data_IF_772954340462
#
_entry.id   IF_772954340462
#
_cell.length_a   1.000
_cell.length_b   1.000
_cell.length_c   1.000
_cell.angle_alpha   90.00
_cell.angle_beta   90.00
_cell.angle_gamma   90.00
#
_symmetry.space_group_name_H-M   'P 1'
#
loop_
_entity.id
_entity.type
_entity.pdbx_description
1 polymer ?
#
# COMPACT_ATOMS: atom_id res chain seq x y z
N UNK A 1 -31.61 2.64 -2.73
CA UNK A 1 -30.27 2.34 -3.46
C UNK A 1 -29.91 0.96 -2.49
N UNK A 2 -29.83 -0.50 -2.66
CA UNK A 2 -29.43 -1.73 -2.13
C UNK A 2 -27.68 -1.41 -2.32
N UNK A 3 -27.43 -1.75 -0.64
CA UNK A 3 -25.78 -1.68 -0.45
C UNK A 3 -25.35 -3.13 -0.26
N UNK A 4 -24.02 -3.74 -0.23
CA UNK A 4 -23.64 -4.81 0.05
C UNK A 4 -22.38 -4.48 0.43
N UNK A 5 -22.19 -5.20 1.50
CA UNK A 5 -20.53 -5.28 2.46
C UNK A 5 -20.17 -5.81 2.52
N UNK A 6 -19.04 -6.61 1.99
CA UNK A 6 -18.51 -7.71 2.20
C UNK A 6 -17.00 -7.72 3.28
N UNK A 7 -17.52 -6.61 4.32
CA UNK A 7 -16.33 -6.63 5.19
C UNK A 7 -17.20 -6.10 6.78
N UNK A 8 -16.36 -6.09 7.77
CA UNK A 8 -17.25 -5.19 8.92
C UNK A 8 -16.49 -3.72 8.94
N UNK A 9 -17.64 -3.08 8.63
CA UNK A 9 -17.50 -1.60 8.31
C UNK A 9 -18.30 -1.02 9.59
N UNK A 10 -16.95 -0.45 10.69
CA UNK A 10 -17.68 -0.11 11.91
C UNK A 10 -18.06 1.17 11.79
N UNK A 11 -17.92 1.82 10.56
CA UNK A 11 -19.14 3.27 10.70
C UNK A 11 -20.19 2.98 9.71
N UNK A 12 -20.84 1.96 9.58
CA UNK A 12 -21.80 1.47 8.95
C UNK A 12 -23.12 0.96 9.99
N UNK A 13 -23.86 1.72 10.28
CA UNK A 13 -25.04 0.67 10.68
C UNK A 13 -26.00 0.21 10.28
N UNK A 14 -25.92 -1.29 11.05
CA UNK A 14 -26.81 -1.82 10.61
C UNK A 14 -28.03 -1.24 10.54
N UNK A 15 -28.51 -0.69 8.64
CA UNK A 15 -30.05 -0.42 8.64
C UNK A 15 -31.48 -1.27 8.79
N UNK A 16 -32.47 -1.27 9.21
CA UNK A 16 -33.52 -2.60 9.34
C UNK A 16 -33.99 -2.23 7.77
N UNK A 17 -34.03 -1.46 7.26
CA UNK A 17 -34.55 -1.00 6.10
C UNK A 17 -34.63 -2.22 4.99
N UNK A 18 -33.68 -3.57 4.95
CA UNK A 18 -33.19 -4.30 4.11
C UNK A 18 -32.48 -3.57 3.07
N UNK A 19 -32.00 -2.21 2.92
CA UNK A 19 -31.45 -1.77 2.01
C UNK A 19 -30.00 -2.17 2.26
N UNK A 20 -29.81 -2.47 3.16
CA UNK A 20 -27.99 -2.93 3.78
C UNK A 20 -27.58 -3.88 3.91
N UNK A 21 -27.00 -4.86 3.07
CA UNK A 21 -26.72 -6.94 3.69
C UNK A 21 -25.32 -6.91 4.05
N UNK A 22 -24.94 -7.08 4.86
CA UNK A 22 -23.79 -6.95 5.59
C UNK A 22 -23.59 -8.88 5.05
N UNK A 23 -22.34 -9.11 4.99
CA UNK A 23 -21.62 -10.42 4.18
C UNK A 23 -20.51 -10.67 4.83
N UNK A 24 -20.04 -10.48 6.28
CA UNK A 24 -17.91 -10.33 6.71
C UNK A 24 -18.01 -11.78 6.06
N UNK A 25 -18.74 -13.29 6.14
CA UNK A 25 -18.26 -14.65 6.05
C UNK A 25 -17.51 -14.44 4.38
N UNK A 26 -18.41 -14.07 3.45
CA UNK A 26 -18.06 -14.09 2.39
C UNK A 26 -16.97 -12.89 1.74
N UNK A 27 -16.32 -12.16 3.02
CA UNK A 27 -14.94 -11.66 2.49
C UNK A 27 -13.47 -12.32 2.05
N UNK A 28 -14.10 -14.11 2.69
CA UNK A 28 -12.76 -14.97 1.78
C UNK A 28 -13.26 -16.06 0.52
N UNK A 29 -14.57 -16.08 0.38
CA UNK A 29 -15.20 -16.72 -0.66
C UNK A 29 -15.76 -15.39 -1.91
N UNK A 30 -14.78 -15.45 -2.86
CA UNK A 30 -15.02 -15.06 -4.38
C UNK A 30 -16.27 -15.40 -4.92
N UNK A 31 -16.86 -16.85 -4.78
CA UNK A 31 -17.86 -17.03 -5.65
C UNK A 31 -18.91 -17.10 -5.09
N UNK A 32 -18.87 -17.01 -3.38
CA UNK A 32 -20.25 -16.81 -3.02
C UNK A 32 -20.57 -15.44 -3.12
N UNK A 33 -19.87 -14.48 -3.11
CA UNK A 33 -19.82 -12.90 -3.12
C UNK A 33 -20.53 -12.33 -4.78
N UNK A 34 -19.68 -13.40 -5.50
CA UNK A 34 -20.71 -13.48 -6.93
C UNK A 34 -22.01 -13.83 -6.95
N UNK A 35 -22.24 -15.09 -6.25
CA UNK A 35 -24.13 -15.19 -6.68
C UNK A 35 -24.38 -14.50 -6.01
N UNK A 36 -24.09 -13.15 -4.63
CA UNK A 36 -25.03 -12.83 -3.87
C UNK A 36 -24.88 -11.17 -4.34
N UNK A 37 -24.38 -11.10 -5.71
CA UNK A 37 -24.05 -9.73 -6.08
C UNK A 37 -25.57 -10.19 -7.17
N UNK A 38 -25.41 -11.38 -7.85
CA UNK A 38 -26.49 -11.49 -8.78
C UNK A 38 -27.46 -11.84 -8.34
N UNK A 39 -27.83 -12.15 -7.12
CA UNK A 39 -29.21 -12.32 -6.66
C UNK A 39 -29.43 -10.98 -5.52
N UNK A 40 -28.97 -10.33 -5.44
CA UNK A 40 -29.02 -8.99 -4.07
C UNK A 40 -29.24 -7.95 -5.25
N UNK A 41 -28.61 -7.92 -6.68
CA UNK A 41 -28.36 -6.76 -7.11
C UNK A 41 -28.55 -5.32 -6.58
N UNK A 42 -27.65 -5.24 -6.07
CA UNK A 42 -27.05 -4.01 -5.35
C UNK A 42 -26.42 -2.74 -5.90
N UNK A 43 -27.00 -1.99 -5.70
CA UNK A 43 -26.59 -1.04 -6.77
C UNK A 43 -25.04 0.00 -5.98
N UNK A 44 -24.59 -0.34 -4.96
CA UNK A 44 -23.11 -0.33 -4.66
C UNK A 44 -22.37 -1.48 -3.31
N UNK A 45 -21.43 -1.67 -4.09
CA UNK A 45 -21.04 -2.90 -3.27
C UNK A 45 -19.45 -2.05 -2.63
N UNK A 46 -19.18 -2.57 -0.89
CA UNK A 46 -18.47 -1.61 -0.04
C UNK A 46 -17.57 -3.07 0.42
N UNK A 47 -16.26 -3.21 0.09
CA UNK A 47 -15.40 -4.17 0.44
C UNK A 47 -14.15 -3.74 1.32
N UNK A 48 -12.94 -4.40 1.57
CA UNK A 48 -12.41 -4.11 2.66
C UNK A 48 -11.65 -4.99 2.83
N UNK A 49 -10.02 -5.24 2.70
CA UNK A 49 -9.13 -6.33 2.66
C UNK A 49 -8.21 -6.28 4.20
N UNK A 50 -8.81 -6.20 5.54
CA UNK A 50 -7.59 -6.54 6.70
C UNK A 50 -7.89 -7.51 6.82
N UNK A 51 -8.35 -9.15 6.34
CA UNK A 51 -8.44 -10.29 6.84
C UNK A 51 -8.32 -10.99 5.79
N UNK A 52 -8.01 -10.53 4.56
CA UNK A 52 -7.82 -11.47 3.20
C UNK A 52 -6.92 -11.23 2.39
N UNK A 53 -6.59 -12.67 2.30
CA UNK A 53 -5.09 -12.78 1.44
C UNK A 53 -4.97 -12.37 -0.01
N UNK A 54 -3.37 -12.11 -0.17
CA UNK A 54 -3.16 -11.31 -1.06
C UNK A 54 -3.84 -11.86 -2.47
N UNK A 55 -3.89 -13.35 -2.44
CA UNK A 55 -4.17 -13.88 -3.67
C UNK A 55 -5.48 -13.92 -4.11
N UNK A 56 -6.33 -14.03 -2.83
CA UNK A 56 -7.81 -13.78 -3.16
C UNK A 56 -8.84 -12.37 -3.36
N UNK A 57 -7.71 -11.18 -2.49
CA UNK A 57 -7.67 -9.38 -3.15
C UNK A 57 -7.84 -9.68 -4.41
N UNK A 58 -6.57 -10.21 -4.86
CA UNK A 58 -6.41 -10.14 -6.61
C UNK A 58 -7.47 -10.97 -7.64
N UNK A 59 -7.40 -11.69 -7.20
CA UNK A 59 -8.86 -12.91 -7.56
C UNK A 59 -10.03 -11.79 -7.49
N UNK A 60 -10.28 -11.60 -6.73
CA UNK A 60 -11.71 -10.82 -6.73
C UNK A 60 -11.57 -9.01 -7.34
N UNK A 61 -10.23 -8.57 -7.66
CA UNK A 61 -9.82 -7.49 -8.07
C UNK A 61 -10.41 -8.15 -9.65
N UNK A 62 -9.68 -8.74 -9.79
CA UNK A 62 -10.03 -9.37 -11.31
C UNK A 62 -11.56 -9.76 -12.18
N UNK A 63 -11.94 -10.89 -10.76
CA UNK A 63 -13.47 -10.55 -11.14
C UNK A 63 -14.02 -9.66 -11.03
N UNK A 64 -14.19 -8.20 -10.81
CA UNK A 64 -14.78 -7.45 -10.40
C UNK A 64 -14.54 -6.36 -11.46
N UNK A 65 -13.12 -6.30 -12.21
CA UNK A 65 -13.02 -5.61 -13.38
C UNK A 65 -13.33 -6.20 -14.46
N UNK A 66 -14.19 -7.96 -14.36
CA UNK A 66 -14.47 -8.25 -15.81
C UNK A 66 -16.30 -7.97 -15.40
N UNK A 67 -16.88 -8.25 -14.60
CA UNK A 67 -18.23 -8.08 -13.57
C UNK A 67 -18.14 -6.05 -14.38
N UNK A 68 -17.64 -4.78 -13.75
CA UNK A 68 -17.33 -3.76 -14.07
C UNK A 68 -17.69 -3.53 -15.35
N UNK A 69 -16.96 -4.42 -16.30
CA UNK A 69 -16.96 -4.14 -17.92
C UNK A 69 -18.04 -4.66 -18.40
N UNK A 70 -18.84 -5.57 -18.19
CA UNK A 70 -19.84 -6.25 -18.05
C UNK A 70 -21.06 -5.60 -18.25
N UNK A 71 -21.37 -4.68 -16.91
CA UNK A 71 -22.18 -4.13 -15.76
C UNK A 71 -22.30 -3.09 -15.93
N UNK A 72 -21.57 -2.54 -16.51
CA UNK A 72 -21.39 -0.55 -16.71
C UNK A 72 -21.48 -0.13 -14.87
N UNK A 73 -20.58 -1.12 -14.60
CA UNK A 73 -20.41 -0.43 -12.93
C UNK A 73 -19.19 0.27 -12.57
N UNK A 74 -19.07 1.76 -12.19
CA UNK A 74 -18.06 2.62 -11.44
C UNK A 74 -17.59 1.53 -10.66
N UNK A 75 -16.28 1.46 -11.12
CA UNK A 75 -15.15 0.79 -9.19
C UNK A 75 -14.19 2.51 -9.09
N UNK A 76 -14.65 2.53 -7.75
CA UNK A 76 -13.58 3.80 -6.52
C UNK A 76 -12.64 2.82 -5.43
N UNK A 77 -11.36 3.52 -5.31
CA UNK A 77 -10.77 2.81 -4.74
C UNK A 77 -10.42 4.47 -3.36
N UNK A 78 -10.34 4.33 -2.16
CA UNK A 78 -10.28 4.78 -1.28
C UNK A 78 -8.60 4.71 -1.15
N UNK A 79 -7.75 5.10 -1.92
CA UNK A 79 -5.76 5.22 -1.86
C UNK A 79 -5.71 5.77 -0.32
N UNK A 80 -4.88 5.69 -0.04
CA UNK A 80 -4.15 5.99 0.87
C UNK A 80 -5.03 6.45 2.37
N UNK A 81 -6.40 5.93 2.32
CA UNK A 81 -6.97 6.22 3.84
C UNK A 81 -6.38 5.45 5.39
N UNK A 82 -5.73 4.17 4.79
CA UNK A 82 -4.97 3.42 5.73
C UNK A 82 -3.48 4.21 5.73
N UNK A 83 -3.26 4.52 4.85
CA UNK A 83 -1.24 4.88 4.51
C UNK A 83 -0.56 5.69 5.76
N UNK A 84 -1.24 6.25 6.38
CA UNK A 84 -0.67 7.23 7.91
C UNK A 84 -0.30 6.27 8.70
N UNK A 85 -1.93 4.61 9.22
CA UNK A 85 -1.23 3.92 10.27
C UNK A 85 -0.26 3.27 9.67
N UNK A 86 -0.19 2.67 8.44
CA UNK A 86 0.65 1.63 7.74
C UNK A 86 2.23 1.89 8.24
N UNK A 87 2.07 3.53 7.88
CA UNK A 87 3.69 4.03 7.60
C UNK A 87 4.07 3.69 9.39
N UNK A 88 2.74 4.44 10.33
CA UNK A 88 3.37 4.63 11.56
C UNK A 88 3.92 3.09 12.56
N UNK A 89 3.04 2.15 11.89
CA UNK A 89 3.51 0.55 12.13
C UNK A 89 4.91 0.05 11.66
N UNK A 90 5.04 0.45 10.09
CA UNK A 90 6.45 0.29 9.91
C UNK A 90 7.62 1.13 10.65
N UNK A 91 7.26 2.29 11.01
CA UNK A 91 8.37 3.14 11.68
C UNK A 91 8.41 2.16 13.14
N UNK A 92 7.57 1.81 13.68
CA UNK A 92 7.35 1.62 15.10
C UNK A 92 8.27 0.24 15.14
N UNK A 93 8.14 -0.72 14.28
CA UNK A 93 8.99 -1.75 14.01
C UNK A 93 10.14 -1.72 13.53
N UNK A 94 10.70 -0.77 12.96
CA UNK A 94 12.45 -0.45 12.92
C UNK A 94 12.99 0.23 13.78
N UNK A 95 12.36 0.48 15.28
CA UNK A 95 12.43 0.66 16.20
C UNK A 95 13.44 1.15 16.70
N UNK A 96 13.90 2.67 15.56
CA UNK A 96 15.23 3.45 15.72
C UNK A 96 15.17 3.80 17.08
N UNK A 97 14.54 3.99 18.03
CA UNK A 97 14.35 4.72 19.22
C UNK A 97 16.02 4.25 20.26
N UNK A 98 16.51 2.58 19.86
CA UNK A 98 17.08 2.43 20.56
C UNK A 98 18.59 2.46 20.03
N UNK A 99 18.93 2.77 18.53
CA UNK A 99 20.22 2.70 17.89
C UNK A 99 20.73 3.66 18.19
N UNK A 100 22.29 3.87 18.70
CA UNK A 100 22.87 5.01 18.80
C UNK A 100 23.98 5.75 17.66
N UNK A 101 24.00 4.40 16.51
CA UNK A 101 24.44 5.04 15.66
C UNK A 101 24.15 6.83 15.03
N UNK A 102 24.83 7.07 14.37
CA UNK A 102 25.05 8.36 13.58
C UNK A 102 24.82 8.18 11.97
N UNK A 103 23.76 9.04 11.97
CA UNK A 103 23.24 8.95 10.27
C UNK A 103 22.29 7.47 9.86
N UNK A 104 21.21 7.41 10.57
CA UNK A 104 20.70 6.17 10.23
C UNK A 104 20.13 6.08 8.75
N UNK A 105 21.04 5.72 7.71
CA UNK A 105 20.27 5.60 6.06
C UNK A 105 19.05 4.44 6.28
N UNK A 106 17.86 4.85 5.60
CA UNK A 106 16.65 4.61 5.98
C UNK A 106 16.33 4.40 4.73
N UNK A 107 16.84 3.43 3.60
CA UNK A 107 16.54 3.42 2.32
C UNK A 107 14.22 2.73 2.56
N UNK A 108 13.88 3.31 1.70
CA UNK A 108 12.11 3.38 1.78
C UNK A 108 11.92 2.88 0.39
N UNK A 109 11.80 1.29 -0.09
CA UNK A 109 11.48 0.49 -1.16
C UNK A 109 9.85 1.03 -1.56
N UNK A 110 9.48 1.61 -2.63
CA UNK A 110 8.00 2.48 -2.76
C UNK A 110 7.76 3.59 -2.79
N UNK A 111 7.44 4.36 -3.34
CA UNK A 111 7.33 5.45 -3.28
C UNK A 111 5.08 5.88 -3.35
N UNK A 112 4.15 5.18 -3.10
CA UNK A 112 3.29 5.12 -3.27
C UNK A 112 2.75 5.72 -1.72
N UNK A 113 1.56 5.76 -1.53
CA UNK A 113 0.99 6.35 -0.28
C UNK A 113 1.29 6.29 1.08
N UNK A 114 1.81 5.13 1.15
CA UNK A 114 2.20 4.49 2.49
C UNK A 114 3.95 5.36 2.51
N UNK A 115 4.78 4.95 1.65
CA UNK A 115 5.70 5.30 1.45
C UNK A 115 6.16 6.84 1.45
N UNK A 116 5.43 7.55 1.11
CA UNK A 116 5.47 8.95 1.51
C UNK A 116 5.51 9.62 2.60
N UNK A 117 4.41 8.71 3.65
CA UNK A 117 4.03 8.90 4.80
C UNK A 117 5.28 8.60 5.44
N UNK A 118 6.54 7.46 5.18
CA UNK A 118 7.19 6.86 5.87
C UNK A 118 8.76 8.00 5.46
N UNK A 119 8.68 8.26 4.42
CA UNK A 119 9.40 9.07 4.22
C UNK A 119 9.30 10.48 4.73
N UNK A 120 8.49 11.25 5.14
CA UNK A 120 8.36 12.31 5.71
C UNK A 120 8.38 12.24 7.50
N UNK A 121 8.17 11.38 7.82
CA UNK A 121 8.30 10.98 9.54
C UNK A 121 9.79 10.79 9.81
N UNK A 122 10.07 9.83 8.61
CA UNK A 122 11.67 9.29 9.08
C UNK A 122 12.97 11.10 8.89
N UNK A 123 12.43 12.09 7.60
CA UNK A 123 12.47 13.21 7.63
C UNK A 123 12.77 14.14 9.16
N UNK A 124 11.42 13.76 9.09
CA UNK A 124 11.21 14.77 10.32
C UNK A 124 11.72 14.30 11.94
N UNK A 125 11.69 12.89 12.04
CA UNK A 125 12.46 12.55 13.17
C UNK A 125 14.53 12.55 13.18
N UNK A 126 14.61 13.53 11.90
CA UNK A 126 15.84 13.54 11.64
C UNK A 126 17.05 12.46 10.82
N UNK A 127 16.26 11.86 10.43
CA UNK A 127 17.03 10.43 9.46
C UNK A 127 16.98 10.81 7.95
N UNK A 128 18.47 9.94 7.63
CA UNK A 128 18.63 10.38 5.86
C UNK A 128 18.00 8.90 5.58
N UNK A 129 17.07 9.52 4.46
CA UNK A 129 16.18 8.53 3.46
C UNK A 129 17.12 8.43 2.15
N UNK A 130 17.14 6.89 1.61
CA UNK A 130 17.53 6.81 0.95
C UNK A 130 15.98 6.02 -0.40
N UNK A 131 15.28 6.71 -0.84
CA UNK A 131 13.85 6.32 -1.91
C UNK A 131 14.64 6.13 -2.76
N UNK A 132 13.69 4.52 -3.14
CA UNK A 132 13.68 4.01 -4.29
C UNK A 132 12.32 3.60 -5.01
N UNK A 133 11.97 3.48 -5.86
CA UNK A 133 10.73 3.09 -6.74
C UNK A 133 10.90 2.89 -8.44
N UNK A 134 10.50 1.70 -8.70
CA UNK A 134 10.34 1.73 -10.13
C UNK A 134 9.82 2.64 -10.83
N UNK A 135 8.82 3.14 -10.64
CA UNK A 135 8.46 4.82 -11.48
C UNK A 135 9.33 5.43 -11.15
N UNK A 136 9.72 5.74 -10.16
CA UNK A 136 10.90 7.15 -9.97
C UNK A 136 11.82 6.61 -10.32
N UNK A 137 13.03 6.17 -10.41
CA UNK A 137 13.45 6.09 -10.97
C UNK A 137 13.61 5.78 -12.28
N UNK A 138 13.05 5.15 -13.24
CA UNK A 138 12.63 5.55 -14.83
C UNK A 138 12.57 6.84 -15.11
N UNK A 139 12.05 8.06 -14.18
CA UNK A 139 11.76 9.29 -14.25
C UNK A 139 13.06 9.78 -14.10
N UNK A 140 13.86 9.30 -13.26
CA UNK A 140 14.91 10.20 -12.68
C UNK A 140 16.57 9.98 -13.94
N UNK A 141 16.11 9.14 -14.47
CA UNK A 141 17.44 8.82 -15.87
C UNK A 141 17.14 9.93 -17.24
N UNK A 142 15.98 10.85 -16.69
CA UNK A 142 15.60 12.02 -17.65
C UNK A 142 15.02 13.52 -17.44
N UNK A 143 15.50 13.80 -15.81
CA UNK A 143 15.24 14.96 -15.14
C UNK A 143 15.38 15.36 -13.47
N UNK A 144 15.72 16.45 -13.54
CA UNK A 144 16.63 16.43 -11.97
C UNK A 144 15.77 15.65 -10.99
N UNK A 145 16.19 15.05 -10.56
CA UNK A 145 15.26 14.33 -9.20
C UNK A 145 14.51 14.96 -8.15
N UNK A 146 14.32 16.53 -8.04
CA UNK A 146 13.81 17.41 -6.90
C UNK A 146 12.48 17.28 -7.84
N UNK A 147 12.64 17.60 -9.37
CA UNK A 147 11.14 17.99 -10.14
C UNK A 147 10.70 16.58 -10.30
N UNK A 148 11.06 15.25 -10.44
CA UNK A 148 10.39 14.14 -10.75
C UNK A 148 9.81 13.75 -9.49
N UNK A 149 10.52 14.16 -7.86
CA UNK A 149 9.90 13.87 -6.74
C UNK A 149 9.08 14.83 -6.29
N UNK A 150 9.04 15.79 -6.71
CA UNK A 150 7.95 16.93 -6.83
C UNK A 150 6.47 16.52 -7.28
N UNK A 151 6.55 16.55 -8.57
CA UNK A 151 5.48 15.73 -9.70
C UNK A 151 4.75 14.51 -9.03
N UNK A 152 5.73 13.90 -8.06
CA UNK A 152 5.07 12.69 -7.69
C UNK A 152 4.70 12.80 -6.37
N UNK A 153 4.41 14.04 -5.71
CA UNK A 153 4.26 14.36 -4.47
C UNK A 153 4.93 13.82 -3.01
N UNK A 154 6.24 13.62 -3.42
CA UNK A 154 7.31 13.12 -2.54
C UNK A 154 7.70 14.47 -1.94
N UNK A 155 8.28 14.51 -0.39
CA UNK A 155 8.51 15.55 0.03
C UNK A 155 10.18 15.16 -0.29
N UNK A 156 10.79 16.76 -0.63
CA UNK A 156 12.43 16.95 -1.16
C UNK A 156 12.88 17.59 0.54
N UNK A 157 14.07 17.06 0.82
CA UNK A 157 14.61 17.60 1.62
C UNK A 157 16.04 17.11 2.05
N UNK A 158 17.31 18.21 2.32
CA UNK A 158 18.56 18.13 2.25
C UNK A 158 18.89 16.36 2.64
N UNK A 159 18.13 15.78 3.70
CA UNK A 159 18.27 14.49 3.66
C UNK A 159 17.68 13.26 3.28
N UNK A 160 17.38 13.79 1.61
CA UNK A 160 16.54 12.73 0.94
C UNK A 160 17.46 12.45 -0.09
N UNK A 161 17.62 10.87 -0.52
CA UNK A 161 18.35 10.47 -1.86
C UNK A 161 17.60 9.88 -2.65
N UNK A 162 17.61 10.01 -3.95
CA UNK A 162 16.93 9.43 -4.41
C UNK A 162 17.71 7.98 -5.46
N UNK A 163 17.70 6.76 -4.85
CA UNK A 163 18.06 5.76 -5.86
C UNK A 163 17.48 5.13 -7.25
N UNK A 164 18.30 5.35 -8.24
CA UNK A 164 18.07 4.31 -9.16
C UNK A 164 17.97 3.00 -9.37
N UNK A 165 18.57 2.21 -8.66
CA UNK A 165 18.10 0.73 -8.71
C UNK A 165 17.96 0.33 -7.11
N UNK A 166 17.18 -0.52 -7.07
CA UNK A 166 17.32 -1.16 -5.30
C UNK A 166 18.26 -1.93 -4.60
N UNK A 167 19.40 -1.63 -5.64
CA UNK A 167 20.98 -2.71 -5.21
C UNK A 167 21.49 -1.29 -4.58
N UNK A 168 21.69 -0.22 -4.92
CA UNK A 168 21.94 1.35 -4.79
C UNK A 168 21.22 1.66 -3.56
N UNK A 169 19.75 1.44 -3.55
CA UNK A 169 18.84 1.92 -2.41
C UNK A 169 19.09 1.25 -0.99
N UNK A 170 19.81 -0.15 -0.79
CA UNK A 170 20.17 -1.00 -0.17
C UNK A 170 21.59 -0.86 0.29
N UNK A 171 22.41 -0.15 0.16
CA UNK A 171 23.82 -0.15 -0.11
C UNK A 171 23.98 0.45 1.36
N UNK A 172 24.43 -0.17 2.08
CA UNK A 172 25.66 0.15 3.30
C UNK A 172 24.43 0.32 4.46
N UNK A 173 23.25 -0.22 3.93
CA UNK A 173 21.88 0.34 5.57
C UNK A 173 21.77 -0.84 6.40
N UNK A 174 21.15 -0.63 7.22
CA UNK A 174 21.20 -1.61 8.52
C UNK A 174 19.55 -1.68 8.47
N UNK A 175 18.58 -1.13 8.08
CA UNK A 175 17.35 -1.22 7.92
C UNK A 175 16.35 -0.56 6.76
N UNK A 176 15.72 -1.22 6.63
CA UNK A 176 14.96 -1.17 5.17
C UNK A 176 13.59 -0.77 5.37
N UNK A 177 12.65 0.08 5.01
CA UNK A 177 11.53 0.41 5.52
C UNK A 177 10.87 -0.41 3.68
N UNK A 178 10.01 -1.11 3.40
CA UNK A 178 9.29 -2.01 2.18
C UNK A 178 7.97 -1.57 2.01
N UNK A 179 7.60 -0.62 1.49
CA UNK A 179 6.28 0.08 0.87
C UNK A 179 5.64 0.13 -0.03
N UNK A 180 6.30 -1.34 -0.96
CA UNK A 180 5.37 -1.86 -1.86
C UNK A 180 4.42 -2.45 -1.87
N UNK A 181 3.32 -2.84 -3.10
CA UNK A 181 2.73 -3.92 -3.36
C UNK A 181 3.08 -5.49 -3.80
N UNK A 182 2.19 -6.47 -2.93
CA UNK A 182 2.67 -7.70 -3.02
C UNK A 182 3.28 -8.24 -3.75
N UNK A 183 2.68 -7.59 -5.33
CA UNK A 183 2.76 -8.63 -6.59
C UNK A 183 4.21 -7.50 -7.06
N UNK A 184 5.46 -7.02 -6.45
CA UNK A 184 6.45 -6.63 -6.97
C UNK A 184 7.68 -7.29 -6.69
N UNK A 185 7.54 -8.17 -5.79
CA UNK A 185 8.72 -8.66 -5.09
C UNK A 185 9.17 -9.25 -5.89
N UNK A 186 10.18 -9.29 -6.46
CA UNK A 186 11.40 -10.35 -7.69
C UNK A 186 12.69 -10.38 -6.46
N UNK A 187 12.73 -11.56 -6.05
CA UNK A 187 13.53 -11.90 -4.72
C UNK A 187 14.69 -11.98 -5.31
N UNK A 188 16.23 -11.20 -5.79
CA UNK A 188 17.37 -11.85 -6.09
C UNK A 188 18.30 -11.93 -4.83
N UNK A 189 18.90 -12.45 -4.98
CA UNK A 189 19.50 -13.72 -3.87
C UNK A 189 21.31 -13.30 -3.82
N UNK A 190 21.52 -12.79 -3.08
CA UNK A 190 23.29 -12.46 -3.06
C UNK A 190 23.63 -11.30 -1.52
N UNK A 191 23.72 -11.27 -1.17
CA UNK A 191 24.56 -10.15 0.44
C UNK A 191 23.74 -10.67 1.68
N UNK A 192 24.20 -10.20 2.57
CA UNK A 192 24.00 -10.01 3.98
C UNK A 192 22.36 -9.67 4.06
N UNK A 193 21.67 -10.32 4.76
CA UNK A 193 20.00 -9.83 4.80
C UNK A 193 20.21 -8.56 5.21
N UNK A 194 19.57 -7.47 5.34
CA UNK A 194 19.10 -7.20 6.17
C UNK A 194 17.78 -7.26 6.89
N UNK A 195 17.40 -6.53 7.90
CA UNK A 195 16.27 -6.77 9.08
C UNK A 195 15.31 -6.19 7.92
N UNK A 196 14.46 -7.01 6.95
CA UNK A 196 13.12 -6.49 6.39
C UNK A 196 12.21 -6.75 6.68
N UNK A 197 11.28 -5.67 7.03
CA UNK A 197 9.35 -6.24 7.69
C UNK A 197 9.14 -5.71 6.30
N UNK A 198 8.10 -6.83 5.79
CA UNK A 198 7.10 -7.07 4.15
C UNK A 198 5.70 -6.14 4.89
N UNK A 199 5.47 -5.55 4.43
CA UNK A 199 3.52 -5.68 4.78
C UNK A 199 2.93 -5.96 3.72
N UNK A 200 2.29 -6.70 3.84
CA UNK A 200 1.30 -7.48 2.90
C UNK A 200 -0.50 -7.06 3.12
#
# INVERSE_FOLDING_TARGET
MKVLIGYRCPTISTDSSNKIKYLPNLSYDPVGLQIEIVMYKPGTIIVGSNIVSAETLQKWRNTMKQMANILNISHYRTPSVNAPFVAQYIIEKLNFSNDKRENILSPVIGCGAIGKHVIQRLIHEGHTVIVYGPSLANCLSRAEPENVARSKGIFCHEGTHFATSPQEAVKNVYYVAIAIDAVSVVTTSGGPRPKSLVWQ
#
